data_IF_802581343171
#
_entry.id   IF_802581343171
#
_cell.length_a   1.000
_cell.length_b   1.000
_cell.length_c   1.000
_cell.angle_alpha   90.00
_cell.angle_beta   90.00
_cell.angle_gamma   90.00
#
_symmetry.space_group_name_H-M   'P 1'
#
loop_
_entity.id
_entity.type
_entity.pdbx_description
1 polymer ?
#
# COMPACT_ATOMS: atom_id res chain seq x y z
N UNK A 1 54.90 -0.43 16.26
CA UNK A 1 54.08 0.77 16.67
C UNK A 1 52.96 1.14 15.58
N UNK A 2 51.77 0.48 16.09
CA UNK A 2 51.16 0.69 15.01
C UNK A 2 50.45 1.78 14.73
N UNK A 3 49.86 2.41 13.55
CA UNK A 3 49.82 3.49 12.81
C UNK A 3 48.51 3.89 12.63
N UNK A 4 47.56 4.31 13.81
CA UNK A 4 46.53 4.73 13.74
C UNK A 4 46.24 6.15 13.19
N UNK A 5 45.89 5.93 12.33
CA UNK A 5 45.38 6.86 11.07
C UNK A 5 43.49 7.04 11.24
N UNK A 6 43.72 8.04 12.36
CA UNK A 6 42.19 8.76 12.87
C UNK A 6 41.29 9.43 11.30
N UNK A 7 40.07 9.26 11.05
CA UNK A 7 39.18 9.68 10.42
C UNK A 7 39.37 11.46 10.34
N UNK A 8 39.43 12.23 9.66
CA UNK A 8 39.59 13.58 9.65
C UNK A 8 38.01 14.08 10.38
N UNK A 9 37.98 15.22 10.84
CA UNK A 9 36.91 16.16 10.92
C UNK A 9 36.24 16.09 9.77
N UNK A 10 36.90 16.63 8.35
CA UNK A 10 36.17 17.23 7.38
C UNK A 10 35.57 16.17 6.95
N UNK A 11 36.21 14.70 6.71
CA UNK A 11 35.82 13.70 6.03
C UNK A 11 34.24 13.74 6.29
N UNK A 12 34.30 13.23 7.99
CA UNK A 12 32.78 13.50 8.46
C UNK A 12 31.91 14.65 8.39
N UNK A 13 32.00 15.59 8.09
CA UNK A 13 31.35 17.06 7.61
C UNK A 13 30.66 16.93 6.12
N UNK A 14 31.57 16.68 5.30
CA UNK A 14 31.40 16.43 3.81
C UNK A 14 30.13 15.10 3.60
N UNK A 15 30.11 14.31 4.37
CA UNK A 15 29.34 13.15 4.45
C UNK A 15 28.17 13.45 5.03
N UNK A 16 28.00 14.42 6.31
CA UNK A 16 26.69 14.81 6.77
C UNK A 16 26.18 15.87 5.99
N UNK A 17 26.91 16.50 4.90
CA UNK A 17 26.03 17.39 4.48
C UNK A 17 25.81 16.72 3.22
N UNK A 18 25.82 15.56 2.46
CA UNK A 18 25.49 14.81 1.36
C UNK A 18 24.24 14.14 2.06
N UNK A 19 24.43 13.87 2.45
CA UNK A 19 23.14 13.06 3.52
C UNK A 19 21.94 13.76 3.64
N UNK A 20 22.40 15.31 4.08
CA UNK A 20 21.11 16.22 4.28
C UNK A 20 20.67 16.39 3.36
N UNK A 21 21.10 16.86 2.21
CA UNK A 21 20.79 16.75 0.77
C UNK A 21 20.19 15.59 0.28
N UNK A 22 20.43 14.45 0.54
CA UNK A 22 19.74 13.14 0.12
C UNK A 22 18.20 12.80 1.27
N UNK A 23 18.28 13.46 2.05
CA UNK A 23 17.12 13.44 3.26
C UNK A 23 15.92 14.46 2.46
N UNK A 24 16.61 15.30 2.12
CA UNK A 24 15.59 16.37 2.07
C UNK A 24 14.87 16.04 0.12
N UNK A 25 15.25 15.16 -0.74
CA UNK A 25 14.83 14.80 -1.40
C UNK A 25 13.87 13.34 -1.03
N UNK A 26 14.49 12.62 -0.31
CA UNK A 26 13.82 11.39 0.69
C UNK A 26 12.39 11.40 1.01
N UNK A 27 12.60 11.82 2.02
CA UNK A 27 11.33 11.85 3.08
C UNK A 27 9.91 12.62 1.80
N UNK A 28 9.77 13.36 1.17
CA UNK A 28 8.89 14.07 0.19
C UNK A 28 8.36 12.79 -0.65
N UNK A 29 9.51 12.35 -1.26
CA UNK A 29 9.20 11.27 -2.14
C UNK A 29 8.68 9.97 -1.76
N UNK A 30 9.31 9.46 0.02
CA UNK A 30 8.56 8.23 0.50
C UNK A 30 7.18 8.79 0.84
N UNK A 31 6.83 9.98 1.53
CA UNK A 31 5.61 9.94 1.63
C UNK A 31 4.19 9.89 0.78
N UNK A 32 5.11 10.60 -0.85
CA UNK A 32 4.19 10.09 -1.83
C UNK A 32 4.16 8.93 -2.21
N UNK A 33 5.39 8.32 -2.08
CA UNK A 33 4.84 6.78 -3.07
C UNK A 33 4.02 5.79 -2.05
N UNK A 34 4.37 6.12 -0.51
CA UNK A 34 3.31 5.53 0.53
C UNK A 34 1.85 5.93 0.28
N UNK A 35 1.58 7.38 -0.08
CA UNK A 35 0.24 8.07 -0.13
C UNK A 35 -0.88 7.26 -1.64
N UNK A 36 0.23 7.17 -2.44
CA UNK A 36 0.08 6.46 -3.53
C UNK A 36 -0.05 4.97 -3.76
N UNK A 37 0.50 4.36 -3.06
CA UNK A 37 0.68 2.95 -2.98
C UNK A 37 -0.85 3.02 -2.20
N UNK A 38 -1.15 3.50 -0.94
CA UNK A 38 -2.28 3.57 -0.42
C UNK A 38 -3.26 3.46 -1.45
N UNK A 39 -3.69 4.41 -1.92
CA UNK A 39 -4.64 5.03 -3.18
C UNK A 39 -4.98 3.60 -4.20
N UNK A 40 -3.85 3.04 -4.95
CA UNK A 40 -4.03 1.92 -5.30
C UNK A 40 -4.41 0.57 -4.81
N UNK A 41 -3.78 0.64 -3.95
CA UNK A 41 -4.13 -0.13 -3.17
C UNK A 41 -5.65 -0.67 -2.89
N UNK A 42 -5.97 0.50 -1.81
CA UNK A 42 -7.64 1.45 -2.49
C UNK A 42 -8.58 0.77 -3.58
N UNK A 43 -8.20 0.83 -4.97
CA UNK A 43 -8.57 1.01 -6.07
C UNK A 43 -8.66 -0.23 -6.70
N UNK A 44 -7.53 -1.04 -6.07
CA UNK A 44 -7.38 -2.52 -6.94
C UNK A 44 -8.81 -3.69 -6.10
N UNK A 45 -8.62 -2.82 -4.17
CA UNK A 45 -9.35 -4.15 -3.60
C UNK A 45 -10.84 -3.53 -4.20
N UNK A 46 -11.27 -2.00 -4.50
CA UNK A 46 -13.04 -1.46 -4.94
C UNK A 46 -13.15 -2.70 -6.25
N UNK A 47 -11.70 -2.64 -7.39
CA UNK A 47 -12.07 -3.58 -8.32
C UNK A 47 -12.14 -5.29 -7.95
N UNK A 48 -11.86 -5.74 -7.10
CA UNK A 48 -11.60 -7.26 -6.48
C UNK A 48 -13.09 -7.24 -5.97
N UNK A 49 -13.61 -6.29 -5.40
CA UNK A 49 -15.02 -6.33 -4.86
C UNK A 49 -16.44 -6.26 -5.72
N UNK A 50 -16.08 -5.46 -6.91
CA UNK A 50 -16.87 -4.98 -8.01
C UNK A 50 -16.84 -6.50 -8.72
N UNK A 51 -15.54 -7.08 -8.85
CA UNK A 51 -15.61 -8.37 -9.80
C UNK A 51 -16.37 -9.40 -9.02
N UNK A 52 -16.51 -9.86 -7.75
CA UNK A 52 -16.41 -10.40 -6.85
C UNK A 52 -18.66 -10.15 -6.68
N UNK A 53 -19.13 -8.99 -6.51
CA UNK A 53 -20.64 -8.37 -6.82
C UNK A 53 -21.04 -8.96 -8.57
N UNK A 54 -20.41 -8.82 -9.02
CA UNK A 54 -20.27 -9.14 -10.76
C UNK A 54 -20.99 -10.58 -10.83
N UNK A 55 -19.45 -11.44 -10.25
CA UNK A 55 -20.40 -12.72 -10.71
C UNK A 55 -21.40 -13.34 -9.36
N UNK A 56 -21.35 -12.63 -8.25
CA UNK A 56 -22.67 -13.56 -7.64
C UNK A 56 -23.92 -12.97 -8.41
N UNK A 57 -23.74 -12.04 -9.26
CA UNK A 57 -25.09 -11.32 -9.87
C UNK A 57 -25.29 -12.48 -10.78
N UNK A 58 -24.43 -12.80 -11.61
CA UNK A 58 -24.30 -13.71 -12.66
C UNK A 58 -24.69 -14.79 -11.96
N UNK A 59 -24.48 -15.66 -10.92
CA UNK A 59 -25.12 -17.16 -10.57
C UNK A 59 -26.29 -16.76 -9.95
N UNK A 60 -26.58 -15.65 -9.41
CA UNK A 60 -27.63 -15.84 -8.63
C UNK A 60 -28.95 -14.86 -10.00
N UNK A 61 -28.72 -15.18 -11.41
CA UNK A 61 -29.40 -14.38 -12.15
C UNK A 61 -29.84 -13.67 -12.79
N UNK A 62 -29.47 -12.50 -11.54
CA UNK A 62 -29.62 -11.28 -11.62
C UNK A 62 -30.43 -10.48 -10.62
N UNK A 63 -30.78 -11.62 -9.79
CA UNK A 63 -31.61 -11.40 -7.90
C UNK A 63 -30.64 -11.09 -7.31
N UNK A 64 -30.94 -9.62 -6.43
CA UNK A 64 -30.46 -9.69 -5.02
C UNK A 64 -31.23 -9.22 -4.69
N UNK A 65 -31.71 -10.28 -3.34
CA UNK A 65 -32.44 -10.34 -2.66
C UNK A 65 -32.49 -9.13 -1.41
N UNK A 66 -33.64 -8.70 -1.11
CA UNK A 66 -33.46 -7.17 -0.31
C UNK A 66 -32.72 -6.18 -0.72
N UNK A 67 -32.27 -6.38 -1.48
CA UNK A 67 -31.01 -5.14 -2.50
C UNK A 67 -30.62 -4.54 -1.54
N UNK A 68 -30.60 -5.58 -0.42
CA UNK A 68 -28.98 -5.74 -0.05
C UNK A 68 -27.97 -6.97 0.25
N UNK A 69 -26.66 -6.71 0.26
CA UNK A 69 -25.58 -7.87 -0.18
C UNK A 69 -24.74 -7.91 1.07
N UNK A 70 -24.84 -9.00 1.59
CA UNK A 70 -24.48 -9.20 2.96
C UNK A 70 -23.07 -9.34 2.19
N UNK A 71 -22.28 -9.32 3.41
CA UNK A 71 -20.72 -9.07 2.57
C UNK A 71 -19.90 -10.67 2.84
N UNK A 72 -20.28 -11.51 3.97
CA UNK A 72 -20.74 -12.68 4.10
C UNK A 72 -20.84 -13.60 3.02
N UNK A 73 -21.78 -13.17 2.21
CA UNK A 73 -21.64 -13.70 0.66
C UNK A 73 -21.21 -13.68 -0.58
N UNK A 74 -20.17 -12.45 -0.20
CA UNK A 74 -19.52 -12.17 -1.07
C UNK A 74 -18.28 -12.75 -0.92
N UNK A 75 -17.97 -13.63 0.53
CA UNK A 75 -16.38 -14.13 0.85
C UNK A 75 -15.96 -15.69 0.39
N UNK A 76 -17.40 -16.10 -0.80
CA UNK A 76 -17.10 -17.44 -1.14
C UNK A 76 -16.70 -16.99 -2.77
N UNK A 77 -16.95 -16.15 -3.31
CA UNK A 77 -16.14 -14.93 -4.72
C UNK A 77 -15.15 -14.14 -4.47
N UNK A 78 -14.29 -14.37 -3.41
CA UNK A 78 -12.81 -14.09 -2.84
C UNK A 78 -11.58 -14.90 -3.04
N UNK A 79 -10.52 -14.72 -3.90
CA UNK A 79 -9.88 -15.98 -4.09
C UNK A 79 -8.86 -15.77 -3.06
N UNK A 80 -9.14 -16.41 -2.03
CA UNK A 80 -8.82 -16.49 -0.46
C UNK A 80 -9.67 -16.51 0.84
N UNK A 81 -10.72 -16.47 0.45
CA UNK A 81 -12.03 -16.22 1.12
C UNK A 81 -12.11 -14.92 2.53
N UNK A 82 -11.40 -13.98 2.01
CA UNK A 82 -11.58 -13.22 3.15
C UNK A 82 -11.49 -11.71 1.86
N UNK A 83 -12.16 -10.78 2.72
CA UNK A 83 -12.50 -9.25 1.95
C UNK A 83 -11.53 -8.44 2.32
N UNK A 84 -10.76 -8.27 0.88
CA UNK A 84 -9.76 -7.00 1.16
C UNK A 84 -9.84 -6.15 2.28
N UNK A 85 -9.45 -6.20 3.32
CA UNK A 85 -9.60 -5.08 4.17
C UNK A 85 -8.97 -3.75 3.87
N UNK A 86 -10.04 -2.95 3.63
CA UNK A 86 -9.15 -1.55 3.63
C UNK A 86 -8.95 -0.80 4.78
N UNK A 87 -7.62 -0.46 4.98
CA UNK A 87 -6.76 0.51 5.87
C UNK A 87 -7.04 2.14 5.65
N UNK A 88 -7.72 1.99 6.08
CA UNK A 88 -8.72 3.92 6.06
C UNK A 88 -8.21 4.06 7.27
N UNK A 89 -6.49 5.06 6.95
CA UNK A 89 -5.96 6.03 7.82
C UNK A 89 -6.48 7.56 8.16
#
# INVERSE_FOLDING_TARGET
MQNQKGFTLMELMVVMVIIGILIGIAVPSYNKVTATAEKRACEANKRTIKGAVQAYILENNGSIENNELDIAELDSFFDGGEVPQMHFS
#
